data_IF_546756151853
#
_entry.id   IF_546756151853
#
_cell.length_a   1.000
_cell.length_b   1.000
_cell.length_c   1.000
_cell.angle_alpha   90.00
_cell.angle_beta   90.00
_cell.angle_gamma   90.00
#
_symmetry.space_group_name_H-M   'P 1'
#
loop_
_entity.id
_entity.type
_entity.pdbx_description
1 polymer ?
#
# COMPACT_ATOMS: atom_id res chain seq x y z
N UNK A 1 34.47 46.49 -1.22
CA UNK A 1 33.11 46.71 -0.26
C UNK A 1 32.53 48.12 -0.84
N UNK A 2 33.44 48.81 -0.34
CA UNK A 2 33.52 50.74 -1.04
C UNK A 2 34.05 50.55 -2.20
N UNK A 3 33.51 51.41 -2.93
CA UNK A 3 34.12 51.91 -4.32
C UNK A 3 35.41 52.77 -3.63
N UNK A 4 36.59 52.71 -4.30
CA UNK A 4 37.72 53.55 -3.98
C UNK A 4 38.16 54.16 -5.42
N UNK A 5 37.54 53.80 -6.48
CA UNK A 5 37.49 53.93 -8.26
C UNK A 5 38.19 55.97 -8.25
N UNK A 6 37.02 56.34 -7.42
CA UNK A 6 37.17 58.07 -7.63
C UNK A 6 38.10 58.84 -6.97
N UNK A 7 38.15 59.74 -7.09
CA UNK A 7 39.53 60.80 -5.68
C UNK A 7 39.33 60.72 -4.36
N UNK A 8 40.51 60.87 -4.05
CA UNK A 8 40.03 60.81 -2.16
C UNK A 8 39.68 61.08 -1.90
N UNK A 9 38.95 62.19 -2.21
CA UNK A 9 38.09 63.30 -1.16
C UNK A 9 36.71 62.30 -1.22
N UNK A 10 36.22 61.90 -2.92
CA UNK A 10 34.59 61.02 -2.68
C UNK A 10 35.50 59.38 -2.30
N UNK A 11 36.06 58.83 -2.11
CA UNK A 11 36.53 57.54 -1.38
C UNK A 11 36.39 57.25 -0.03
N UNK A 12 36.96 58.78 0.44
CA UNK A 12 36.63 58.91 1.87
C UNK A 12 35.51 59.10 2.16
N UNK A 13 34.37 59.58 1.81
CA UNK A 13 32.69 60.21 1.98
C UNK A 13 31.97 58.72 1.29
N UNK A 14 32.53 58.01 0.35
CA UNK A 14 32.13 56.68 0.38
C UNK A 14 32.02 55.75 1.56
N UNK A 15 33.84 55.73 2.40
CA UNK A 15 34.26 55.36 3.30
C UNK A 15 33.17 55.51 4.87
N UNK A 16 33.12 57.42 4.55
CA UNK A 16 32.06 57.57 6.08
C UNK A 16 30.89 57.55 5.45
N UNK A 17 29.82 57.61 4.53
CA UNK A 17 28.62 57.56 4.51
C UNK A 17 27.51 56.60 3.72
N UNK A 18 28.33 55.61 3.01
CA UNK A 18 27.68 54.36 2.68
C UNK A 18 28.17 52.95 2.95
N UNK A 19 26.42 52.44 3.04
CA UNK A 19 27.04 51.18 3.23
C UNK A 19 27.58 50.44 2.25
N UNK A 20 28.41 49.77 3.49
CA UNK A 20 28.80 48.42 2.27
C UNK A 20 28.35 47.90 1.99
N UNK A 21 28.46 47.48 0.48
CA UNK A 21 27.92 46.41 -0.22
C UNK A 21 28.78 45.31 -0.18
N UNK A 22 26.87 44.03 0.51
CA UNK A 22 27.89 42.82 0.96
C UNK A 22 29.05 42.26 -0.37
N UNK A 23 29.74 41.81 0.12
CA UNK A 23 30.57 40.69 -0.72
C UNK A 23 30.37 39.72 -1.59
N UNK A 24 28.67 38.82 -0.51
CA UNK A 24 28.04 38.07 -1.50
C UNK A 24 27.46 38.20 -2.98
N UNK A 25 27.03 39.90 -2.95
CA UNK A 25 26.85 40.46 -4.43
C UNK A 25 27.51 40.69 -5.39
N UNK A 26 29.27 40.53 -4.64
CA UNK A 26 29.97 41.08 -5.42
C UNK A 26 31.07 39.55 -6.47
N UNK A 27 31.01 38.68 -5.04
CA UNK A 27 31.46 37.50 -5.27
C UNK A 27 30.50 36.20 -5.20
N UNK A 28 29.86 35.87 -5.61
CA UNK A 28 28.65 35.14 -5.21
C UNK A 28 29.24 33.58 -4.34
N UNK A 29 30.36 33.42 -4.22
CA UNK A 29 30.91 31.96 -3.50
C UNK A 29 31.27 32.73 -2.33
N UNK A 30 31.19 34.16 -1.87
CA UNK A 30 31.87 34.31 -0.72
C UNK A 30 31.26 33.55 0.82
N UNK A 31 32.04 32.97 1.58
CA UNK A 31 31.42 32.71 2.49
C UNK A 31 30.45 33.79 3.50
N UNK A 32 29.04 32.78 3.83
CA UNK A 32 28.26 34.01 4.37
C UNK A 32 28.15 34.55 6.05
N UNK A 33 29.41 33.55 6.50
CA UNK A 33 29.55 33.73 8.00
C UNK A 33 31.19 34.91 7.78
N UNK A 34 32.12 34.98 7.14
CA UNK A 34 33.55 36.09 6.38
C UNK A 34 32.22 37.02 6.16
N UNK A 35 31.12 37.07 5.33
CA UNK A 35 30.57 38.11 5.30
C UNK A 35 29.73 39.11 6.61
N UNK A 36 29.10 38.02 7.07
CA UNK A 36 28.89 38.68 8.83
C UNK A 36 29.95 39.45 9.26
N UNK A 37 31.29 38.79 9.71
CA UNK A 37 32.44 39.47 10.60
C UNK A 37 32.74 40.28 9.45
N UNK A 38 33.13 40.51 8.18
CA UNK A 38 33.30 41.87 7.66
C UNK A 38 32.20 42.75 7.82
N UNK A 39 31.18 42.52 7.60
CA UNK A 39 30.56 43.87 7.79
C UNK A 39 30.22 44.32 9.29
N UNK A 40 30.31 43.43 10.19
CA UNK A 40 30.57 43.91 11.73
C UNK A 40 31.49 44.86 11.82
N UNK A 41 32.98 44.51 11.46
CA UNK A 41 33.93 45.36 11.54
C UNK A 41 34.12 46.36 10.28
N UNK A 42 33.14 46.84 9.70
CA UNK A 42 32.61 48.00 8.91
C UNK A 42 31.50 48.75 9.20
N UNK A 43 30.74 48.29 9.91
CA UNK A 43 29.77 49.53 10.79
C UNK A 43 30.06 50.32 11.10
N UNK A 44 28.95 51.62 10.33
CA UNK A 44 29.55 52.63 10.72
C UNK A 44 29.79 53.57 12.21
N UNK A 45 28.46 52.76 13.03
CA UNK A 45 28.53 53.01 14.58
C UNK A 45 29.82 51.56 15.00
N UNK A 46 30.46 52.60 16.10
CA UNK A 46 31.03 52.01 17.00
C UNK A 46 30.74 51.14 17.77
N UNK A 47 29.41 51.33 18.46
CA UNK A 47 28.59 50.09 19.62
C UNK A 47 28.36 49.20 18.59
N UNK A 48 27.86 49.25 16.98
CA UNK A 48 27.66 47.62 16.44
C UNK A 48 28.70 46.87 15.92
N UNK A 49 30.33 47.64 15.51
CA UNK A 49 31.76 46.53 15.63
C UNK A 49 31.84 46.15 16.86
N UNK A 50 32.81 44.94 16.92
CA UNK A 50 33.45 44.78 17.79
C UNK A 50 34.08 44.99 18.24
N UNK A 51 34.05 45.12 20.12
CA UNK A 51 34.31 46.08 21.08
C UNK A 51 35.80 45.89 21.09
N UNK A 52 36.59 44.84 20.89
CA UNK A 52 38.25 44.58 20.84
C UNK A 52 38.19 43.76 19.74
N UNK A 53 39.64 43.37 19.81
CA UNK A 53 40.28 42.28 18.92
C UNK A 53 40.05 40.63 19.39
N UNK A 54 39.94 40.87 20.55
CA UNK A 54 39.82 39.67 20.94
C UNK A 54 38.10 38.76 20.74
N UNK A 55 37.40 39.49 20.54
CA UNK A 55 36.09 39.73 20.07
C UNK A 55 35.95 38.87 18.53
N UNK A 56 36.75 39.68 17.56
CA UNK A 56 36.97 39.48 16.20
C UNK A 56 37.41 38.41 15.98
N UNK A 57 38.40 38.03 16.94
CA UNK A 57 39.64 36.62 16.79
C UNK A 57 38.19 35.23 17.68
N UNK A 58 37.57 35.68 18.19
CA UNK A 58 36.49 34.76 18.90
C UNK A 58 36.03 34.19 17.68
N UNK A 59 35.23 35.16 16.79
CA UNK A 59 34.27 34.89 16.01
C UNK A 59 34.75 34.17 14.89
N UNK A 60 35.83 34.43 14.14
CA UNK A 60 37.26 34.28 13.40
C UNK A 60 37.26 32.70 13.74
N UNK A 61 37.77 32.21 14.78
CA UNK A 61 38.01 31.06 15.37
C UNK A 61 36.34 30.34 15.38
N UNK A 62 35.34 30.33 15.53
CA UNK A 62 34.02 29.40 15.40
C UNK A 62 33.77 29.48 14.03
N UNK A 63 33.96 30.15 13.39
CA UNK A 63 34.07 30.47 11.70
C UNK A 63 35.04 29.64 11.25
N UNK A 64 36.33 29.27 11.99
CA UNK A 64 37.29 28.01 11.41
C UNK A 64 36.87 26.73 12.14
N UNK A 65 36.20 26.34 13.08
CA UNK A 65 35.80 25.46 14.03
C UNK A 65 34.41 24.92 13.55
N UNK A 66 33.71 25.69 12.07
CA UNK A 66 32.97 25.76 11.63
C UNK A 66 31.27 25.71 12.99
N UNK A 67 31.63 26.03 13.83
CA UNK A 67 30.68 26.95 15.22
C UNK A 67 29.94 27.83 14.77
N UNK A 68 28.70 28.17 15.06
CA UNK A 68 27.80 29.44 14.91
C UNK A 68 28.84 30.81 15.63
N UNK A 69 29.27 31.85 14.85
CA UNK A 69 29.34 32.98 14.85
C UNK A 69 28.59 33.85 15.64
N UNK A 70 28.90 35.19 16.42
CA UNK A 70 28.04 35.69 17.14
C UNK A 70 27.63 37.16 16.23
N UNK A 71 28.49 37.44 15.29
CA UNK A 71 27.90 38.78 14.16
C UNK A 71 26.71 38.48 13.39
N UNK A 72 25.80 36.84 13.73
CA UNK A 72 24.93 36.40 12.72
C UNK A 72 23.38 36.21 13.80
N UNK A 73 22.65 36.60 13.65
CA UNK A 73 21.29 36.72 14.49
C UNK A 73 21.38 34.75 14.57
N UNK A 74 20.80 34.42 15.80
CA UNK A 74 21.27 33.32 16.15
C UNK A 74 19.66 32.82 15.95
N UNK A 75 19.56 32.29 14.59
CA UNK A 75 18.39 31.46 14.11
C UNK A 75 18.81 29.82 14.24
N UNK A 76 17.80 29.31 15.32
CA UNK A 76 17.53 27.47 15.24
C UNK A 76 17.79 27.07 14.20
N UNK A 77 17.98 26.98 13.38
CA UNK A 77 18.10 26.51 11.87
C UNK A 77 19.45 27.21 11.62
N UNK A 78 19.88 27.91 11.43
CA UNK A 78 21.46 28.03 11.43
C UNK A 78 22.45 27.11 12.31
N UNK A 79 22.46 27.47 13.69
CA UNK A 79 22.38 26.20 14.96
C UNK A 79 22.79 24.76 14.50
N UNK A 80 21.38 24.29 14.07
CA UNK A 80 21.48 22.50 13.95
C UNK A 80 21.99 22.47 13.05
N UNK A 81 22.39 23.45 11.49
CA UNK A 81 22.51 23.44 10.20
C UNK A 81 24.47 22.92 10.74
N UNK A 82 24.70 23.88 11.39
CA UNK A 82 26.60 24.04 11.58
C UNK A 82 26.56 22.77 12.86
N UNK A 83 25.69 22.39 13.34
CA UNK A 83 26.15 20.98 14.76
C UNK A 83 25.94 19.93 13.83
N UNK A 84 24.87 19.57 12.48
CA UNK A 84 24.74 18.43 11.88
C UNK A 84 26.02 18.49 10.80
N UNK A 85 26.25 19.78 10.06
CA UNK A 85 27.74 19.51 9.17
C UNK A 85 28.98 18.96 10.02
N UNK A 86 29.01 19.60 11.48
CA UNK A 86 30.53 18.94 11.97
C UNK A 86 30.55 17.67 12.48
N UNK A 87 29.29 17.29 12.64
CA UNK A 87 29.13 15.51 13.29
C UNK A 87 27.96 15.03 12.33
N UNK A 88 28.63 14.90 10.36
CA UNK A 88 28.04 14.03 9.88
C UNK A 88 27.30 12.49 10.01
N UNK A 89 28.78 12.18 10.72
CA UNK A 89 28.24 10.37 11.39
C UNK A 89 27.39 10.71 12.37
N UNK A 90 27.28 11.00 13.13
CA UNK A 90 26.31 11.36 14.44
C UNK A 90 24.66 11.64 13.53
N UNK A 91 25.21 12.58 13.16
CA UNK A 91 23.37 13.31 12.16
C UNK A 91 23.17 12.10 11.70
N UNK A 92 23.73 11.32 10.78
CA UNK A 92 23.48 9.63 9.66
C UNK A 92 22.64 8.88 10.94
N UNK A 93 23.69 8.38 11.95
CA UNK A 93 23.23 7.69 12.48
C UNK A 93 22.01 8.17 13.37
N UNK A 94 21.79 9.18 14.04
CA UNK A 94 20.14 9.62 14.35
C UNK A 94 19.27 10.19 13.54
N UNK A 95 19.60 9.94 12.09
CA UNK A 95 18.53 10.46 11.07
C UNK A 95 18.03 8.90 10.88
N UNK A 96 19.22 8.04 11.35
CA UNK A 96 18.49 6.43 10.52
C UNK A 96 17.44 5.78 11.53
N UNK A 97 17.88 6.23 12.60
CA UNK A 97 17.02 6.51 14.02
C UNK A 97 15.91 6.86 14.00
N UNK A 98 15.99 7.95 13.59
CA UNK A 98 14.42 8.62 13.35
C UNK A 98 14.01 7.84 12.47
N UNK A 99 14.56 7.56 11.20
CA UNK A 99 13.66 6.87 10.20
C UNK A 99 13.16 5.75 10.75
N UNK A 100 13.82 4.91 11.29
CA UNK A 100 13.04 3.68 12.04
C UNK A 100 12.46 3.43 12.80
N UNK A 101 12.65 4.10 14.08
CA UNK A 101 11.44 4.71 14.77
C UNK A 101 9.92 5.16 14.30
N UNK A 102 9.63 5.93 13.00
CA UNK A 102 8.95 6.08 12.58
C UNK A 102 7.93 5.65 11.33
N UNK A 103 9.21 4.59 10.91
CA UNK A 103 8.79 3.50 10.09
C UNK A 103 8.25 2.57 10.96
N UNK A 104 8.83 1.61 12.20
CA UNK A 104 7.87 1.18 13.80
C UNK A 104 6.92 1.88 13.68
N UNK A 105 6.04 3.20 13.90
CA UNK A 105 5.26 3.98 14.49
C UNK A 105 4.07 3.85 13.65
N UNK A 106 4.84 4.09 12.48
CA UNK A 106 4.03 3.78 11.05
C UNK A 106 3.46 2.02 11.26
N UNK A 107 4.55 1.20 10.94
CA UNK A 107 3.28 -0.04 10.76
C UNK A 107 2.73 -0.58 11.69
N UNK A 108 2.85 0.01 12.97
CA UNK A 108 2.30 -0.05 14.20
C UNK A 108 0.98 -0.10 14.32
N UNK A 109 0.85 1.56 13.82
CA UNK A 109 -0.22 2.05 13.69
C UNK A 109 -1.29 1.41 12.61
N UNK A 110 -0.60 0.88 11.63
CA UNK A 110 -1.19 0.08 10.34
C UNK A 110 -2.33 -1.01 11.04
N UNK A 111 -1.34 -2.17 11.92
CA UNK A 111 -1.63 -2.88 12.02
C UNK A 111 -2.24 -2.96 13.74
N UNK A 112 -2.03 -1.51 14.40
CA UNK A 112 -3.27 -1.06 15.06
C UNK A 112 -4.85 -1.09 14.74
N UNK A 113 -4.81 -0.60 13.47
CA UNK A 113 -5.83 0.43 13.23
C UNK A 113 -6.51 -1.00 12.04
N UNK A 114 -5.99 -1.93 11.88
CA UNK A 114 -6.22 -2.98 11.18
C UNK A 114 -7.51 -4.00 12.33
N UNK A 115 -6.57 -3.94 13.27
CA UNK A 115 -6.81 -4.73 14.48
C UNK A 115 -8.01 -3.82 15.43
N UNK A 116 -8.22 -3.09 15.50
CA UNK A 116 -9.53 -2.20 16.00
C UNK A 116 -10.90 -2.49 15.29
N UNK A 117 -10.67 -2.17 13.38
CA UNK A 117 -11.22 -2.38 13.20
C UNK A 117 -12.09 -3.80 13.08
N UNK A 118 -10.85 -4.79 12.84
CA UNK A 118 -10.93 -6.79 12.59
C UNK A 118 -11.48 -6.89 14.03
N UNK A 119 -11.20 -6.41 15.44
CA UNK A 119 -11.62 -6.77 16.81
C UNK A 119 -13.17 -6.29 17.20
N UNK A 120 -13.71 -4.74 16.35
CA UNK A 120 -14.69 -4.53 16.35
C UNK A 120 -15.50 -5.81 15.42
N UNK A 121 -15.49 -5.89 14.41
CA UNK A 121 -16.18 -6.85 13.72
C UNK A 121 -15.91 -7.81 14.40
N UNK A 122 -15.26 -8.77 14.41
CA UNK A 122 -14.91 -10.17 15.70
C UNK A 122 -15.72 -9.88 16.94
N UNK A 123 -16.12 -9.03 17.69
CA UNK A 123 -17.21 -8.93 18.61
C UNK A 123 -18.63 -9.08 18.10
N UNK A 124 -18.72 -8.02 16.96
CA UNK A 124 -20.31 -7.45 16.37
C UNK A 124 -20.24 -8.98 16.04
N UNK A 125 -19.57 -10.00 15.05
CA UNK A 125 -19.36 -10.86 14.80
C UNK A 125 -19.49 -11.99 15.48
N UNK A 126 -18.75 -12.18 16.58
CA UNK A 126 -19.04 -13.20 18.09
C UNK A 126 -20.24 -13.01 18.99
N UNK A 127 -20.83 -11.94 19.08
CA UNK A 127 -22.22 -11.63 20.02
C UNK A 127 -23.53 -11.60 18.57
N UNK A 128 -23.34 -11.51 17.25
CA UNK A 128 -24.12 -12.52 16.36
C UNK A 128 -24.16 -13.93 16.73
N UNK A 129 -22.83 -14.72 16.31
CA UNK A 129 -22.33 -15.79 16.25
C UNK A 129 -23.29 -16.52 17.97
N UNK A 130 -23.42 -15.32 19.17
CA UNK A 130 -24.11 -16.22 20.75
C UNK A 130 -25.38 -16.31 20.74
N UNK A 131 -26.03 -14.91 19.89
CA UNK A 131 -27.16 -14.98 19.88
C UNK A 131 -27.98 -16.11 18.95
N UNK A 132 -27.63 -16.11 17.55
CA UNK A 132 -28.27 -17.19 16.55
C UNK A 132 -27.07 -18.86 16.81
N UNK A 133 -27.69 -19.63 17.51
CA UNK A 133 -27.10 -20.91 17.87
C UNK A 133 -26.99 -21.97 16.66
N UNK A 134 -27.47 -20.94 15.74
CA UNK A 134 -27.68 -21.87 14.18
C UNK A 134 -26.70 -21.04 13.07
N UNK A 135 -25.58 -20.49 13.33
CA UNK A 135 -24.78 -19.54 12.08
C UNK A 135 -23.45 -20.92 12.69
N UNK A 136 -22.73 -21.19 13.61
CA UNK A 136 -21.98 -21.68 13.95
C UNK A 136 -22.19 -23.25 12.68
N UNK A 137 -23.28 -23.69 12.64
CA UNK A 137 -23.31 -24.80 11.58
C UNK A 137 -22.80 -24.75 10.47
N UNK A 138 -23.86 -23.14 9.87
CA UNK A 138 -23.11 -22.82 8.33
C UNK A 138 -22.21 -22.66 8.01
N UNK A 139 -21.20 -21.82 8.68
CA UNK A 139 -19.96 -21.71 7.94
C UNK A 139 -19.06 -23.08 8.34
N UNK A 140 -19.43 -23.53 9.39
CA UNK A 140 -18.79 -25.10 9.58
C UNK A 140 -19.28 -25.62 7.87
N UNK A 141 -20.48 -25.77 7.62
CA UNK A 141 -20.72 -26.86 6.46
C UNK A 141 -19.74 -25.93 4.70
N UNK A 142 -19.96 -24.90 4.73
CA UNK A 142 -19.06 -23.87 3.99
C UNK A 142 -17.97 -24.27 4.06
N UNK A 143 -16.90 -24.26 4.96
CA UNK A 143 -15.40 -24.75 5.04
C UNK A 143 -15.17 -26.04 4.82
N UNK A 144 -16.02 -27.34 5.12
CA UNK A 144 -15.74 -28.43 5.01
C UNK A 144 -16.49 -28.88 3.41
N UNK A 145 -16.94 -27.60 2.78
CA UNK A 145 -17.13 -28.33 1.48
C UNK A 145 -16.09 -27.60 0.77
N UNK A 146 -15.47 -26.53 1.30
CA UNK A 146 -14.28 -25.75 0.19
C UNK A 146 -12.86 -26.95 0.25
N UNK A 147 -12.99 -27.23 1.12
CA UNK A 147 -11.78 -28.27 1.93
C UNK A 147 -11.93 -29.60 1.10
N UNK A 148 -13.29 -30.13 0.83
CA UNK A 148 -13.69 -30.85 0.24
C UNK A 148 -12.88 -30.76 -1.25
N UNK A 149 -13.37 -29.64 -1.87
CA UNK A 149 -13.28 -29.12 -3.53
C UNK A 149 -11.46 -28.72 -3.38
N UNK A 150 -11.27 -28.74 -2.71
CA UNK A 150 -9.40 -28.54 -2.84
C UNK A 150 -8.66 -29.76 -2.48
N UNK A 151 -9.42 -30.93 -1.68
CA UNK A 151 -8.96 -32.13 -1.73
C UNK A 151 -9.67 -33.20 -2.74
N UNK A 152 -10.27 -32.62 -3.21
CA UNK A 152 -10.63 -33.14 -4.80
C UNK A 152 -10.47 -32.66 -5.79
N UNK A 153 -9.73 -31.38 -5.90
CA UNK A 153 -9.21 -31.09 -7.55
C UNK A 153 -7.88 -31.77 -6.99
N UNK A 154 -7.21 -31.82 -6.37
CA UNK A 154 -5.57 -32.67 -6.00
C UNK A 154 -6.10 -34.54 -5.92
N UNK A 155 -6.95 -35.10 -6.50
CA UNK A 155 -7.40 -36.21 -6.19
C UNK A 155 -6.73 -37.34 -4.69
N UNK A 156 -7.18 -36.58 -4.05
CA UNK A 156 -7.06 -36.85 -2.59
C UNK A 156 -7.97 -37.55 -2.05
N UNK A 157 -7.75 -38.25 -1.08
CA UNK A 157 -9.39 -38.99 -0.46
C UNK A 157 -10.18 -38.05 0.41
N UNK A 158 -11.08 -38.02 -0.05
CA UNK A 158 -12.55 -37.38 0.51
C UNK A 158 -13.54 -37.79 1.00
N UNK A 159 -13.54 -39.01 1.24
CA UNK A 159 -14.70 -39.68 2.21
C UNK A 159 -14.58 -39.74 3.09
N UNK A 160 -13.99 -39.42 4.11
CA UNK A 160 -13.87 -38.69 5.65
C UNK A 160 -14.52 -37.27 5.39
N UNK A 161 -14.17 -36.07 4.60
CA UNK A 161 -14.49 -34.53 4.53
C UNK A 161 -16.36 -34.81 4.20
N UNK A 162 -16.72 -35.68 3.14
CA UNK A 162 -18.27 -35.80 2.99
C UNK A 162 -18.73 -36.41 4.21
N UNK A 163 -18.58 -37.24 4.97
CA UNK A 163 -19.09 -37.30 6.00
C UNK A 163 -19.36 -36.48 6.98
N UNK A 164 -18.82 -34.75 7.06
CA UNK A 164 -18.91 -34.12 7.64
C UNK A 164 -20.20 -33.25 7.32
N UNK A 165 -20.41 -33.77 6.35
CA UNK A 165 -21.79 -32.47 5.34
C UNK A 165 -22.55 -33.09 5.84
N UNK A 166 -24.42 -32.16 5.86
CA UNK A 166 -25.17 -32.78 6.45
C UNK A 166 -26.19 -33.52 5.31
N UNK A 167 -26.89 -34.77 5.16
CA UNK A 167 -27.24 -35.33 4.52
C UNK A 167 -28.19 -35.32 3.47
N UNK A 168 -28.93 -34.01 3.75
CA UNK A 168 -29.72 -33.29 2.50
C UNK A 168 -29.06 -31.80 2.40
N UNK A 169 -27.73 -31.32 2.95
CA UNK A 169 -27.05 -30.51 2.52
C UNK A 169 -27.13 -30.10 0.71
N UNK A 170 -27.18 -28.67 0.71
CA UNK A 170 -26.71 -28.35 -0.54
C UNK A 170 -24.75 -28.98 -0.76
N UNK A 171 -23.82 -28.91 0.06
CA UNK A 171 -22.87 -29.29 -0.41
C UNK A 171 -23.24 -30.80 -0.29
N UNK A 172 -23.51 -31.62 0.11
CA UNK A 172 -23.39 -32.99 0.20
C UNK A 172 -24.23 -33.60 -1.31
N UNK A 173 -24.84 -33.17 -1.50
CA UNK A 173 -25.65 -33.31 -2.47
C UNK A 173 -24.73 -32.57 -3.99
N UNK A 174 -23.96 -31.64 -3.66
CA UNK A 174 -22.83 -31.47 -4.83
C UNK A 174 -21.47 -32.05 -5.13
N UNK A 175 -21.31 -32.31 -3.91
CA UNK A 175 -19.86 -33.39 -3.49
C UNK A 175 -20.00 -34.64 -4.23
N UNK A 176 -21.58 -35.17 -4.10
CA UNK A 176 -22.28 -36.41 -4.51
C UNK A 176 -22.10 -36.45 -6.38
N UNK A 177 -22.35 -35.11 -6.56
CA UNK A 177 -22.52 -34.79 -8.04
C UNK A 177 -21.46 -34.85 -8.76
N UNK A 178 -19.93 -34.20 -7.75
CA UNK A 178 -18.48 -34.31 -8.31
C UNK A 178 -18.59 -35.27 -8.35
N UNK A 179 -18.38 -36.03 -7.41
CA UNK A 179 -17.71 -37.55 -7.21
C UNK A 179 -18.40 -38.64 -8.01
N UNK A 180 -19.58 -38.34 -8.42
CA UNK A 180 -20.26 -39.22 -9.79
C UNK A 180 -19.48 -39.11 -11.12
N UNK A 181 -18.92 -40.71 -11.42
CA UNK A 181 -17.74 -40.33 -12.47
C UNK A 181 -18.73 -40.93 -13.98
N UNK A 182 -19.85 -40.29 -13.97
CA UNK A 182 -20.87 -40.20 -15.27
C UNK A 182 -20.24 -38.84 -15.89
N UNK A 183 -20.47 -39.15 -17.29
CA UNK A 183 -20.38 -37.58 -18.20
C UNK A 183 -20.97 -36.43 -17.49
N UNK A 184 -20.51 -35.32 -17.80
CA UNK A 184 -21.24 -34.45 -17.34
C UNK A 184 -22.71 -34.53 -18.49
N UNK A 185 -22.62 -34.38 -19.16
CA UNK A 185 -24.25 -34.20 -19.70
C UNK A 185 -24.45 -35.20 -19.44
N UNK A 186 -24.50 -36.12 -18.96
CA UNK A 186 -25.66 -36.95 -18.18
C UNK A 186 -25.97 -36.67 -16.99
N UNK A 187 -25.35 -36.28 -16.04
CA UNK A 187 -25.77 -35.94 -14.58
C UNK A 187 -25.88 -34.57 -14.36
N UNK A 188 -25.72 -33.81 -15.07
CA UNK A 188 -25.75 -32.26 -14.85
C UNK A 188 -27.15 -32.11 -15.02
N UNK A 189 -28.31 -32.07 -15.75
CA UNK A 189 -29.70 -32.07 -15.68
C UNK A 189 -30.58 -32.39 -14.16
N UNK A 190 -29.88 -33.67 -14.07
CA UNK A 190 -30.48 -34.05 -12.28
C UNK A 190 -30.08 -33.39 -11.37
N UNK A 191 -28.43 -32.77 -11.23
CA UNK A 191 -28.06 -31.95 -10.51
C UNK A 191 -28.49 -30.55 -10.26
N UNK A 192 -28.96 -30.42 -11.61
CA UNK A 192 -30.05 -28.89 -11.09
C UNK A 192 -31.14 -29.11 -10.70
N UNK A 193 -31.89 -29.90 -11.16
CA UNK A 193 -33.35 -30.18 -10.61
C UNK A 193 -33.15 -30.07 -9.04
N UNK A 194 -31.84 -31.63 -8.22
CA UNK A 194 -31.72 -31.69 -7.19
C UNK A 194 -32.03 -29.91 -5.89
N UNK A 195 -31.51 -28.64 -6.83
CA UNK A 195 -31.41 -28.02 -5.68
C UNK A 195 -32.46 -27.19 -6.34
N UNK A 196 -33.09 -26.09 -5.55
CA UNK A 196 -34.05 -25.10 -5.83
C UNK A 196 -33.58 -23.70 -6.37
N UNK A 197 -33.99 -23.25 -7.52
CA UNK A 197 -33.61 -21.69 -8.17
C UNK A 197 -32.96 -21.00 -7.45
N UNK A 198 -33.49 -20.59 -6.55
CA UNK A 198 -32.69 -19.41 -5.85
C UNK A 198 -30.89 -20.12 -5.36
N UNK A 199 -30.87 -21.13 -5.75
CA UNK A 199 -28.88 -21.56 -5.76
C UNK A 199 -28.57 -21.59 -6.73
N UNK A 200 -29.38 -21.29 -7.78
CA UNK A 200 -28.72 -21.50 -9.70
C UNK A 200 -27.22 -20.90 -9.45
N UNK A 201 -27.14 -19.76 -8.74
CA UNK A 201 -25.48 -19.07 -8.32
C UNK A 201 -24.48 -20.39 -8.09
N UNK A 202 -25.07 -21.48 -7.27
CA UNK A 202 -24.90 -22.37 -6.83
C UNK A 202 -24.53 -23.54 -7.57
N UNK A 203 -25.31 -23.68 -7.97
CA UNK A 203 -25.53 -24.99 -9.42
C UNK A 203 -24.58 -24.57 -10.12
N UNK A 204 -24.54 -23.37 -11.09
CA UNK A 204 -23.66 -23.28 -11.59
C UNK A 204 -21.75 -22.84 -11.66
N UNK A 205 -21.56 -22.52 -10.23
CA UNK A 205 -20.35 -22.85 -9.42
C UNK A 205 -20.03 -24.23 -9.71
N UNK A 206 -20.83 -24.88 -9.16
CA UNK A 206 -20.92 -26.40 -8.88
C UNK A 206 -20.38 -27.23 -10.34
N UNK A 207 -20.74 -27.04 -11.48
CA UNK A 207 -20.64 -27.54 -12.79
C UNK A 207 -19.67 -26.24 -13.06
N UNK A 208 -19.11 -25.32 -12.78
CA UNK A 208 -17.86 -24.71 -13.30
C UNK A 208 -16.37 -25.69 -12.65
N UNK A 209 -16.46 -26.08 -11.14
CA UNK A 209 -15.75 -26.41 -10.70
C UNK A 209 -15.81 -27.89 -11.21
N UNK A 210 -16.07 -28.59 -11.36
CA UNK A 210 -16.43 -30.14 -12.71
C UNK A 210 -15.77 -29.65 -14.27
N UNK A 211 -16.27 -28.56 -14.82
CA UNK A 211 -15.37 -28.49 -16.07
C UNK A 211 -14.10 -28.04 -15.53
N UNK A 212 -13.42 -27.10 -14.50
CA UNK A 212 -12.02 -26.77 -14.13
C UNK A 212 -11.04 -27.74 -13.85
N UNK A 213 -11.92 -29.14 -13.05
CA UNK A 213 -11.17 -29.93 -12.90
C UNK A 213 -10.83 -30.85 -14.06
N UNK A 214 -11.74 -31.16 -15.13
CA UNK A 214 -11.57 -31.90 -16.05
C UNK A 214 -10.65 -31.40 -17.33
N UNK A 215 -10.16 -30.03 -17.54
CA UNK A 215 -9.61 -29.39 -18.01
C UNK A 215 -10.39 -28.08 -19.23
N UNK A 216 -11.24 -28.09 -18.90
CA UNK A 216 -12.36 -27.53 -19.42
C UNK A 216 -12.33 -26.07 -19.03
N UNK A 217 -11.22 -25.17 -19.61
CA UNK A 217 -11.21 -24.29 -19.08
C UNK A 217 -12.49 -22.71 -19.44
N UNK A 218 -12.78 -23.03 -20.69
CA UNK A 218 -13.28 -22.20 -21.48
C UNK A 218 -14.99 -22.27 -21.06
N UNK A 219 -15.56 -23.80 -20.89
CA UNK A 219 -17.08 -23.56 -19.70
C UNK A 219 -16.91 -23.56 -18.39
N UNK A 220 -15.96 -23.80 -17.81
CA UNK A 220 -15.64 -23.49 -16.70
C UNK A 220 -15.98 -21.89 -16.65
N UNK A 221 -14.95 -20.93 -17.24
CA UNK A 221 -15.30 -19.70 -17.58
C UNK A 221 -16.62 -18.93 -17.26
N UNK A 222 -17.56 -19.93 -18.56
CA UNK A 222 -18.63 -19.40 -18.63
C UNK A 222 -19.74 -19.81 -17.36
N UNK A 223 -19.88 -21.10 -16.50
CA UNK A 223 -20.16 -21.10 -15.78
C UNK A 223 -20.46 -19.94 -14.61
N UNK A 224 -18.49 -19.77 -14.17
CA UNK A 224 -18.11 -19.08 -13.44
C UNK A 224 -18.61 -17.81 -13.33
N UNK A 225 -18.49 -16.81 -14.78
CA UNK A 225 -19.57 -15.67 -15.08
C UNK A 225 -20.76 -16.00 -14.77
N UNK A 226 -21.60 -17.04 -15.39
CA UNK A 226 -23.26 -17.29 -15.02
C UNK A 226 -23.28 -17.65 -13.43
N UNK A 227 -22.74 -17.67 -12.50
CA UNK A 227 -22.63 -18.18 -11.13
C UNK A 227 -22.60 -16.37 -10.55
N UNK A 228 -21.66 -16.00 -10.81
CA UNK A 228 -21.14 -14.27 -10.53
C UNK A 228 -22.50 -13.17 -10.93
N UNK A 229 -22.89 -13.93 -12.03
CA UNK A 229 -24.12 -12.67 -12.66
C UNK A 229 -25.56 -13.32 -11.47
N UNK A 230 -25.71 -14.19 -11.26
CA UNK A 230 -26.70 -14.44 -10.36
C UNK A 230 -26.51 -14.01 -9.25
N UNK A 231 -25.33 -14.39 -8.41
CA UNK A 231 -24.86 -13.52 -7.47
C UNK A 231 -24.98 -12.07 -7.15
N UNK A 232 -24.30 -11.52 -8.27
CA UNK A 232 -25.01 -9.96 -8.65
C UNK A 232 -26.55 -9.23 -8.60
N UNK A 233 -27.28 -10.50 -9.30
CA UNK A 233 -28.51 -10.05 -9.15
C UNK A 233 -29.59 -10.10 -7.91
N UNK A 234 -28.66 -10.82 -7.16
CA UNK A 234 -29.37 -10.91 -5.78
C UNK A 234 -28.91 -10.23 -4.73
N UNK A 235 -27.99 -9.68 -4.85
CA UNK A 235 -26.90 -8.32 -4.49
C UNK A 235 -27.58 -7.43 -5.06
N UNK A 236 -28.60 -6.40 -4.48
CA UNK A 236 -29.05 -5.03 -5.00
C UNK A 236 -28.09 -3.95 -5.58
N UNK A 237 -27.75 -3.05 -6.43
CA UNK A 237 -26.94 -1.75 -6.64
C UNK A 237 -26.09 -1.47 -5.89
N UNK A 238 -26.16 -1.48 -4.24
CA UNK A 238 -25.44 -0.72 -3.53
C UNK A 238 -24.25 -0.96 -2.09
N UNK A 239 -23.56 -0.93 -3.56
CA UNK A 239 -22.26 -1.13 -2.84
C UNK A 239 -21.84 -1.31 -1.53
N UNK A 240 -22.65 -2.23 -0.56
CA UNK A 240 -22.30 -2.62 0.70
C UNK A 240 -23.04 -4.03 0.98
N UNK A 241 -21.96 -5.20 0.75
CA UNK A 241 -22.10 -5.98 1.82
C UNK A 241 -23.08 -7.24 1.00
N UNK A 242 -22.00 -8.32 0.37
CA UNK A 242 -23.18 -9.45 -0.15
C UNK A 242 -23.04 -10.79 1.18
N UNK A 243 -22.61 -10.07 2.05
CA UNK A 243 -23.02 -11.34 3.01
C UNK A 243 -24.71 -11.76 3.70
N UNK A 244 -25.31 -10.79 3.61
CA UNK A 244 -26.05 -10.56 4.49
C UNK A 244 -27.50 -11.71 4.10
N UNK A 245 -27.62 -11.91 2.65
CA UNK A 245 -28.70 -12.29 1.51
C UNK A 245 -28.40 -13.79 1.26
N UNK A 246 -27.13 -14.25 1.40
CA UNK A 246 -26.74 -15.26 0.60
C UNK A 246 -26.53 -16.20 1.11
N UNK A 247 -27.31 -17.01 2.20
CA UNK A 247 -27.41 -17.52 3.60
C UNK A 247 -25.79 -17.52 4.13
N UNK A 248 -25.04 -16.93 4.53
CA UNK A 248 -23.96 -16.63 4.69
C UNK A 248 -22.85 -17.27 3.77
N UNK A 249 -23.31 -17.65 2.66
CA UNK A 249 -22.00 -18.15 1.67
C UNK A 249 -20.83 -17.22 1.28
N UNK A 250 -20.15 -16.98 2.25
CA UNK A 250 -19.39 -15.83 1.82
C UNK A 250 -17.65 -16.15 1.36
N UNK A 251 -17.81 -17.84 1.66
CA UNK A 251 -16.40 -18.72 1.09
C UNK A 251 -16.31 -18.92 -0.10
N UNK A 252 -17.98 -19.19 -0.47
CA UNK A 252 -18.12 -20.08 -2.06
C UNK A 252 -18.01 -18.99 -2.72
N UNK A 253 -18.42 -17.45 -2.19
CA UNK A 253 -18.50 -16.14 -3.15
C UNK A 253 -16.62 -16.07 -3.56
N UNK A 254 -16.13 -16.19 -2.66
CA UNK A 254 -14.25 -15.68 -2.96
C UNK A 254 -14.14 -16.70 -3.41
N UNK A 255 -13.95 -17.57 -2.91
CA UNK A 255 -13.75 -18.96 -4.18
C UNK A 255 -13.91 -18.45 -5.64
N UNK A 256 -15.25 -17.96 -5.89
CA UNK A 256 -15.40 -18.30 -7.47
C UNK A 256 -14.87 -16.81 -8.08
N UNK A 257 -14.92 -15.75 -6.42
CA UNK A 257 -13.37 -14.63 -7.59
C UNK A 257 -12.41 -15.31 -8.03
N UNK A 258 -11.99 -15.41 -7.19
CA UNK A 258 -10.53 -16.17 -7.16
C UNK A 258 -10.65 -17.50 -8.66
N UNK A 259 -11.20 -18.10 -8.94
CA UNK A 259 -11.52 -18.85 -10.34
C UNK A 259 -11.45 -17.61 -11.63
N UNK A 260 -12.11 -17.20 -11.13
CA UNK A 260 -12.31 -15.79 -12.59
C UNK A 260 -11.49 -15.16 -12.52
N UNK A 261 -10.76 -14.59 -11.33
CA UNK A 261 -8.99 -13.86 -11.67
C UNK A 261 -8.43 -15.30 -12.12
N UNK A 262 -8.29 -16.19 -11.78
CA UNK A 262 -7.25 -17.35 -12.27
C UNK A 262 -7.40 -17.40 -14.02
N UNK A 263 -8.80 -17.55 -14.09
CA UNK A 263 -8.80 -18.04 -15.93
C UNK A 263 -8.84 -16.83 -16.37
N UNK A 264 -9.10 -15.74 -15.97
CA UNK A 264 -8.89 -14.42 -16.75
C UNK A 264 -7.28 -13.94 -17.31
N UNK A 265 -6.35 -14.28 -16.62
CA UNK A 265 -5.06 -14.02 -16.23
C UNK A 265 -4.74 -14.67 -17.96
N UNK A 266 -5.00 -16.43 -17.71
CA UNK A 266 -4.67 -17.38 -18.47
C UNK A 266 -5.69 -17.02 -19.85
N UNK A 267 -6.73 -16.67 -19.63
CA UNK A 267 -7.28 -16.40 -21.06
C UNK A 267 -6.54 -14.58 -21.69
N UNK A 268 -5.63 -14.24 -21.27
CA UNK A 268 -5.38 -12.56 -21.46
C UNK A 268 -3.25 -13.29 -22.13
N UNK A 269 -3.21 -14.13 -21.05
CA UNK A 269 -1.81 -14.71 -21.60
C UNK A 269 -1.99 -15.20 -22.87
N UNK A 270 -2.93 -16.16 -23.17
CA UNK A 270 -3.19 -17.22 -24.63
C UNK A 270 -3.20 -16.02 -25.60
N UNK A 271 -4.11 -14.70 -25.61
CA UNK A 271 -4.39 -13.90 -26.70
C UNK A 271 -3.03 -13.12 -27.07
N UNK A 272 -2.37 -12.75 -25.96
CA UNK A 272 -1.14 -12.58 -26.48
C UNK A 272 -0.16 -13.10 -26.94
N UNK A 273 -0.17 -14.73 -26.95
CA UNK A 273 0.84 -15.44 -27.94
C UNK A 273 0.22 -15.54 -29.24
N UNK A 274 -0.83 -15.36 -29.59
CA UNK A 274 -1.34 -15.22 -31.35
C UNK A 274 -0.21 -14.24 -31.76
N UNK A 275 1.04 -14.26 -32.31
CA UNK A 275 1.38 -12.91 -33.14
C UNK A 275 1.02 -12.66 -34.30
N UNK A 276 0.88 -11.57 -34.94
CA UNK A 276 0.57 -11.42 -36.42
C UNK A 276 1.27 -12.55 -37.30
N UNK A 277 0.10 -12.78 -38.08
CA UNK A 277 0.67 -13.60 -39.62
C UNK A 277 1.74 -12.76 -40.40
N UNK A 278 2.50 -12.59 -40.40
CA UNK A 278 4.14 -12.01 -41.74
C UNK A 278 3.23 -12.59 -42.49
N UNK A 279 2.52 -12.25 -43.27
CA UNK A 279 2.48 -12.67 -45.06
C UNK A 279 3.01 -11.57 -46.13
N UNK A 280 3.91 -11.82 -46.56
CA UNK A 280 4.11 -11.05 -47.71
C UNK A 280 3.23 -11.25 -48.70
N UNK A 281 3.02 -9.84 -49.51
CA UNK A 281 2.79 -10.35 -50.96
C UNK A 281 3.46 -9.22 -51.62
N UNK A 282 4.57 -9.28 -52.74
CA UNK A 282 4.40 -8.65 -53.97
C UNK A 282 3.36 -7.95 -54.31
N UNK A 283 3.42 -6.39 -54.55
CA UNK A 283 3.86 -5.97 -56.07
C UNK A 283 3.77 -4.78 -56.76
#
# INVERSE_FOLDING_TARGET
PYDVSGSIAEALDNIQNEVPARPRQIISRFDSDVEAILLKCLAKDRSERYQSAAELLGDLQRWLDNLPIVAKSVSSLYVLRKIVSRHRNTAKVAGLLIVIVLAFSYTSYYLYADKVTAGEYAEKYRKALSEEGGTKFGLAKQYTFLTFLEVWHNDGPVGRIVGFMGDESKERIAAGFLLNPIALAEKEATFRRSLPDDLNWFKDFVVGENHFKHGDKKEALKAYESSYEAISKLGGHDGFSPGIWLNNDILAESKLKARLYELSVVNKGEQGRSSPKLGGSEK
#
